data_IF_603588932674
#
_entry.id   IF_603588932674
#
_cell.length_a   1.000
_cell.length_b   1.000
_cell.length_c   1.000
_cell.angle_alpha   90.00
_cell.angle_beta   90.00
_cell.angle_gamma   90.00
#
_symmetry.space_group_name_H-M   'P 1'
#
loop_
_entity.id
_entity.type
_entity.pdbx_description
1 polymer ?
#
# COMPACT_ATOMS: atom_id res chain seq x y z
N UNK A 1 -12.36 25.76 -19.88
CA UNK A 1 -11.24 25.06 -19.94
C UNK A 1 -11.18 24.63 -21.18
N UNK A 2 -10.49 25.09 -22.39
CA UNK A 2 -10.61 24.60 -23.39
C UNK A 2 -10.23 22.89 -23.18
N UNK A 3 -11.24 22.32 -23.83
CA UNK A 3 -10.58 20.86 -23.84
C UNK A 3 -9.69 20.43 -24.56
N UNK A 4 -8.09 20.94 -25.06
CA UNK A 4 -7.38 20.38 -25.60
C UNK A 4 -6.35 19.71 -24.90
N UNK A 5 -6.06 18.49 -25.77
CA UNK A 5 -5.51 17.62 -25.37
C UNK A 5 -3.93 17.77 -24.93
N UNK A 6 -3.52 17.81 -23.77
CA UNK A 6 -2.61 18.18 -22.87
C UNK A 6 -1.26 16.84 -23.32
N UNK A 7 0.07 17.27 -23.38
CA UNK A 7 0.77 15.93 -23.64
C UNK A 7 1.20 14.76 -24.31
N UNK A 8 -0.39 14.72 -25.10
CA UNK A 8 -0.48 13.20 -26.23
C UNK A 8 0.52 13.01 -26.94
N UNK A 9 1.05 14.20 -27.97
CA UNK A 9 1.74 14.10 -28.73
C UNK A 9 1.57 13.22 -30.51
N UNK A 10 -0.48 13.10 -30.23
CA UNK A 10 -0.58 12.99 -31.24
C UNK A 10 -0.97 11.06 -31.07
N UNK A 11 -0.46 10.65 -29.49
CA UNK A 11 -0.81 9.49 -29.32
C UNK A 11 -2.40 9.02 -28.82
N UNK A 12 -3.33 8.35 -29.01
CA UNK A 12 -4.27 8.37 -28.17
C UNK A 12 -4.03 7.36 -27.19
N UNK A 13 -3.49 6.81 -26.75
CA UNK A 13 -3.08 6.51 -25.82
C UNK A 13 -2.16 6.82 -24.57
N UNK A 14 -1.73 8.31 -25.14
CA UNK A 14 -1.12 9.01 -24.49
C UNK A 14 -2.03 9.80 -23.64
N UNK A 15 -3.39 9.67 -24.24
CA UNK A 15 -4.31 10.61 -23.81
C UNK A 15 -4.84 10.90 -21.99
N UNK A 16 -4.62 9.29 -21.19
CA UNK A 16 -4.68 9.39 -20.17
C UNK A 16 -3.21 9.71 -19.39
N UNK A 17 -2.57 9.83 -20.21
CA UNK A 17 -1.17 10.13 -19.48
C UNK A 17 -0.38 8.57 -19.28
N UNK A 18 0.87 9.03 -18.53
CA UNK A 18 2.05 7.73 -18.37
C UNK A 18 0.99 7.33 -17.17
N UNK A 19 1.08 6.12 -16.85
CA UNK A 19 -0.15 5.23 -16.28
C UNK A 19 0.94 5.17 -15.01
N UNK A 20 0.71 4.87 -14.06
CA UNK A 20 1.66 5.10 -12.70
C UNK A 20 1.85 3.85 -12.17
N UNK A 21 1.03 2.95 -12.31
CA UNK A 21 1.24 1.61 -11.71
C UNK A 21 2.20 0.84 -12.87
N UNK A 22 1.92 1.08 -14.41
CA UNK A 22 3.20 0.11 -15.31
C UNK A 22 4.59 0.90 -14.82
N UNK A 23 4.65 2.10 -14.67
CA UNK A 23 5.93 2.94 -14.10
C UNK A 23 6.80 2.58 -12.43
N UNK A 24 5.78 1.90 -11.55
CA UNK A 24 5.79 1.13 -10.66
C UNK A 24 6.27 0.09 -10.79
N UNK A 25 5.60 -0.85 -11.38
CA UNK A 25 6.25 -2.22 -11.80
C UNK A 25 7.56 -2.20 -12.21
N UNK A 26 7.72 -1.47 -13.22
CA UNK A 26 8.68 -1.23 -14.36
C UNK A 26 10.17 -0.82 -13.54
N UNK A 27 9.78 0.07 -12.23
CA UNK A 27 10.96 0.90 -11.29
C UNK A 27 11.36 -0.66 -10.23
N UNK A 28 10.33 -0.97 -10.11
CA UNK A 28 10.36 -2.25 -8.73
C UNK A 28 11.11 -3.21 -9.18
N UNK A 29 9.62 -3.64 -10.03
CA UNK A 29 10.17 -5.52 -10.49
C UNK A 29 11.13 -5.46 -11.30
N UNK A 30 11.32 -5.06 -12.17
CA UNK A 30 12.07 -5.40 -13.35
C UNK A 30 13.74 -5.07 -12.81
N UNK A 31 14.10 -3.52 -12.03
CA UNK A 31 15.28 -3.86 -11.25
C UNK A 31 15.59 -4.51 -10.56
N UNK A 32 14.72 -5.02 -9.49
CA UNK A 32 15.05 -5.84 -8.68
C UNK A 32 15.23 -7.49 -9.12
N UNK A 33 14.62 -7.43 -10.38
CA UNK A 33 14.97 -8.91 -10.90
C UNK A 33 16.34 -9.03 -11.65
N UNK A 34 16.47 -7.80 -12.18
CA UNK A 34 18.47 -7.21 -12.64
C UNK A 34 19.37 -7.83 -11.90
N UNK A 35 18.93 -6.84 -10.47
CA UNK A 35 19.36 -7.12 -9.88
C UNK A 35 20.18 -8.77 -8.86
N UNK A 36 18.95 -9.50 -8.95
CA UNK A 36 18.67 -11.07 -8.43
C UNK A 36 19.67 -11.74 -9.43
N UNK A 37 19.63 -11.33 -10.41
CA UNK A 37 20.65 -11.77 -11.40
C UNK A 37 21.89 -12.38 -11.25
N UNK A 38 22.48 -11.36 -10.04
CA UNK A 38 23.78 -11.49 -9.60
C UNK A 38 23.92 -13.23 -8.85
N UNK A 39 22.74 -13.22 -7.93
CA UNK A 39 22.13 -13.95 -7.21
C UNK A 39 21.85 -15.30 -7.53
N UNK A 40 22.22 -16.43 -7.24
CA UNK A 40 22.34 -17.99 -7.40
C UNK A 40 20.89 -18.30 -6.57
N UNK A 41 20.44 -17.83 -5.64
CA UNK A 41 19.18 -18.12 -4.76
C UNK A 41 19.17 -17.65 -3.77
N UNK A 42 18.22 -17.12 -3.51
CA UNK A 42 16.86 -16.42 -2.85
C UNK A 42 17.77 -16.45 -0.94
N UNK A 43 17.29 -17.97 -1.01
CA UNK A 43 17.35 -18.69 0.56
C UNK A 43 18.56 -20.29 -0.05
N UNK A 44 19.99 -19.69 0.93
CA UNK A 44 20.70 -21.18 0.88
C UNK A 44 20.98 -21.73 2.17
N UNK A 45 20.24 -21.07 3.04
CA UNK A 45 19.49 -22.74 3.90
C UNK A 45 18.00 -22.82 3.78
N UNK A 46 17.92 -24.48 3.95
CA UNK A 46 16.83 -24.94 3.56
C UNK A 46 15.88 -25.71 4.89
N UNK A 47 17.21 -25.37 6.10
CA UNK A 47 17.29 -26.37 7.37
C UNK A 47 15.68 -26.14 7.91
N UNK A 48 15.39 -25.14 8.04
CA UNK A 48 13.97 -24.60 8.66
C UNK A 48 12.95 -24.70 8.27
N UNK A 49 12.76 -25.21 7.10
CA UNK A 49 11.57 -24.74 6.25
C UNK A 49 10.21 -25.93 6.64
N UNK A 50 10.82 -27.37 7.41
CA UNK A 50 10.01 -28.02 7.63
C UNK A 50 9.12 -27.80 9.34
N UNK A 51 10.14 -27.18 9.73
CA UNK A 51 9.74 -26.53 11.38
C UNK A 51 8.61 -25.48 11.06
N UNK A 52 8.79 -24.48 10.05
CA UNK A 52 7.55 -23.27 9.87
C UNK A 52 6.22 -23.43 10.51
N UNK A 53 5.42 -25.02 10.20
CA UNK A 53 4.31 -24.99 10.94
C UNK A 53 4.70 -25.24 12.40
N UNK A 54 5.15 -25.24 13.64
CA UNK A 54 5.28 -25.72 14.46
C UNK A 54 6.39 -24.27 15.19
N UNK A 55 6.57 -23.09 14.56
CA UNK A 55 7.18 -22.49 15.12
C UNK A 55 6.29 -21.45 16.00
N UNK A 56 6.33 -20.68 17.32
CA UNK A 56 5.48 -20.09 17.96
C UNK A 56 5.07 -18.96 17.14
N UNK A 57 4.23 -17.82 17.67
CA UNK A 57 3.90 -16.62 17.02
C UNK A 57 5.26 -16.10 17.40
N UNK A 58 6.08 -14.78 16.85
CA UNK A 58 7.26 -14.21 17.52
C UNK A 58 6.39 -13.56 18.62
N UNK A 59 7.35 -13.10 19.33
CA UNK A 59 6.92 -12.55 20.67
C UNK A 59 7.35 -10.86 20.37
N UNK A 60 7.18 -10.26 20.70
CA UNK A 60 6.86 -8.75 20.52
C UNK A 60 6.76 -8.06 19.90
N UNK A 61 5.73 -8.65 18.45
CA UNK A 61 5.18 -7.74 16.96
C UNK A 61 3.93 -7.30 17.28
N UNK A 62 3.04 -7.93 18.69
CA UNK A 62 1.66 -7.31 18.56
C UNK A 62 1.60 -6.04 18.66
N UNK A 63 2.71 -5.22 19.34
CA UNK A 63 2.85 -3.24 19.32
C UNK A 63 2.85 -3.23 17.64
N UNK A 64 3.83 -3.89 16.99
CA UNK A 64 3.62 -3.27 15.24
C UNK A 64 2.71 -3.26 14.89
N UNK A 65 2.35 -4.86 15.25
CA UNK A 65 0.84 -4.62 14.60
C UNK A 65 0.18 -3.90 14.50
N UNK A 66 -0.50 -3.33 16.20
CA UNK A 66 -1.06 -2.53 16.01
C UNK A 66 -0.75 -1.35 15.61
N UNK A 67 0.04 -0.68 15.55
CA UNK A 67 0.69 -0.09 14.63
C UNK A 67 0.54 0.35 13.29
N UNK A 68 0.55 -0.64 12.59
CA UNK A 68 0.16 -1.35 11.49
C UNK A 68 -1.25 -1.09 10.95
N UNK A 69 -2.04 -2.49 12.02
CA UNK A 69 -3.38 -2.08 11.77
C UNK A 69 -4.36 -0.39 12.00
N UNK A 70 -3.54 0.30 13.27
CA UNK A 70 -4.07 1.58 13.26
C UNK A 70 -4.09 2.45 12.28
N UNK A 71 -2.75 2.56 11.40
CA UNK A 71 -2.19 3.25 10.83
C UNK A 71 -2.74 3.40 8.99
N UNK A 72 -2.69 1.72 8.78
CA UNK A 72 -3.67 1.52 7.85
C UNK A 72 -5.30 1.35 7.64
N UNK A 73 -5.69 1.37 8.84
CA UNK A 73 -6.80 1.84 8.71
C UNK A 73 -7.45 2.83 8.53
N UNK A 74 -6.54 4.42 9.64
CA UNK A 74 -6.73 5.25 9.19
C UNK A 74 -6.24 5.96 7.65
N UNK A 75 -5.52 5.48 6.99
CA UNK A 75 -5.12 5.72 5.61
C UNK A 75 -5.99 5.51 4.84
N UNK A 76 -6.84 4.05 4.97
CA UNK A 76 -7.99 3.29 4.37
C UNK A 76 -9.44 4.66 4.10
N UNK A 77 -9.47 5.07 5.55
CA UNK A 77 -10.39 6.16 5.64
C UNK A 77 -10.60 6.89 4.13
N UNK A 78 -9.43 7.28 3.75
CA UNK A 78 -8.81 8.48 2.73
C UNK A 78 -9.62 7.77 1.63
N UNK A 79 -10.57 8.61 0.48
CA UNK A 79 -10.76 7.89 -0.32
C UNK A 79 -9.51 8.49 -1.37
N UNK A 80 -9.03 7.00 -2.26
CA UNK A 80 -8.38 6.93 -2.85
C UNK A 80 -6.77 6.69 -3.08
N UNK A 81 -6.43 6.26 -1.66
CA UNK A 81 -5.58 5.91 -0.98
C UNK A 81 -5.21 4.23 -0.93
N UNK A 82 -4.22 4.12 -1.26
CA UNK A 82 -4.24 2.52 -1.44
C UNK A 82 -3.02 2.05 -0.39
N UNK A 83 -3.33 0.58 -0.22
CA UNK A 83 -2.73 -0.46 0.56
C UNK A 83 -1.39 -0.18 0.46
N UNK A 84 -0.66 -0.17 -0.47
CA UNK A 84 0.77 0.75 -0.67
C UNK A 84 1.06 1.59 -0.12
N UNK A 85 0.64 2.79 0.46
CA UNK A 85 0.81 3.79 1.21
C UNK A 85 0.75 3.55 2.51
N UNK A 86 -0.09 2.75 2.63
CA UNK A 86 -0.63 2.25 4.46
C UNK A 86 0.97 1.48 4.79
N UNK A 87 0.93 0.43 4.32
CA UNK A 87 2.61 -0.15 4.29
C UNK A 87 3.74 0.52 4.79
N UNK A 88 3.87 1.15 3.42
CA UNK A 88 4.85 2.21 3.82
C UNK A 88 4.94 3.33 5.24
N UNK A 89 3.71 3.87 5.31
CA UNK A 89 3.74 4.57 6.65
C UNK A 89 3.66 3.81 7.51
N UNK A 90 3.36 2.59 7.74
CA UNK A 90 3.18 1.65 8.96
C UNK A 90 5.16 1.70 9.47
N UNK A 91 5.53 0.59 8.16
CA UNK A 91 6.80 0.68 8.54
C UNK A 91 7.55 1.56 8.74
N UNK A 92 7.34 2.46 8.48
CA UNK A 92 8.21 3.92 8.67
C UNK A 92 8.12 4.57 10.15
N UNK A 93 6.45 4.17 10.68
CA UNK A 93 6.51 4.36 11.65
C UNK A 93 6.60 3.34 12.65
N UNK A 94 7.06 2.58 12.26
CA UNK A 94 7.84 1.17 12.87
C UNK A 94 9.19 1.19 12.94
N UNK A 95 9.87 1.50 11.81
CA UNK A 95 11.18 2.32 12.54
C UNK A 95 11.58 3.53 13.00
N UNK A 96 11.06 4.34 13.14
CA UNK A 96 10.77 5.56 14.25
C UNK A 96 11.02 4.74 15.54
N UNK A 97 10.06 3.89 15.93
CA UNK A 97 9.53 3.76 17.45
C UNK A 97 9.88 2.29 18.01
N UNK A 98 10.66 1.48 16.81
CA UNK A 98 11.71 0.47 16.81
C UNK A 98 12.52 0.87 17.97
N UNK A 99 13.68 -0.20 18.68
CA UNK A 99 15.06 0.46 19.11
C UNK A 99 16.14 -0.67 18.16
N UNK A 100 15.59 -1.60 17.69
CA UNK A 100 16.39 -1.86 16.75
C UNK A 100 16.39 -1.56 15.54
N UNK A 101 16.73 -0.05 14.94
CA UNK A 101 16.76 0.19 13.45
C UNK A 101 17.29 -0.06 12.62
N UNK A 102 18.62 -0.85 13.21
CA UNK A 102 19.46 -1.10 12.00
C UNK A 102 19.16 -2.52 11.64
N UNK A 103 18.08 -3.06 11.98
CA UNK A 103 17.83 -4.32 10.80
C UNK A 103 16.63 -4.39 10.32
N UNK A 104 16.03 -2.79 9.93
CA UNK A 104 15.13 -2.40 8.51
C UNK A 104 16.18 -2.22 7.33
N UNK A 105 15.28 -2.98 6.69
CA UNK A 105 16.00 -2.83 5.46
C UNK A 105 16.70 -4.27 5.42
N UNK A 106 17.15 -4.79 6.20
CA UNK A 106 17.63 -6.27 6.05
C UNK A 106 16.51 -7.03 6.40
N UNK A 107 15.09 -7.11 6.66
CA UNK A 107 13.81 -8.23 6.87
C UNK A 107 13.88 -8.28 8.21
N UNK A 108 13.79 -6.84 8.91
CA UNK A 108 13.31 -7.07 10.35
C UNK A 108 11.74 -7.53 10.58
N UNK A 109 11.48 -8.35 11.40
CA UNK A 109 10.09 -8.66 11.05
C UNK A 109 9.29 -8.19 12.20
N UNK A 110 9.78 -6.63 12.90
CA UNK A 110 8.94 -5.67 13.18
C UNK A 110 8.48 -4.70 11.99
N UNK A 111 9.34 -4.12 11.45
CA UNK A 111 8.72 -3.65 9.71
C UNK A 111 7.83 -4.49 9.08
N UNK A 112 8.38 -5.38 9.01
CA UNK A 112 7.33 -6.91 8.42
C UNK A 112 6.11 -6.66 8.57
N UNK A 113 5.69 -6.97 10.05
CA UNK A 113 4.72 -7.27 10.94
C UNK A 113 3.85 -5.40 10.81
N UNK A 114 4.47 -5.05 10.67
CA UNK A 114 3.75 -3.19 10.69
C UNK A 114 3.62 -3.10 8.93
N UNK A 115 3.99 -3.37 8.16
CA UNK A 115 3.86 -3.63 6.37
C UNK A 115 2.76 -3.92 6.13
N UNK A 116 2.64 -5.42 7.06
CA UNK A 116 1.82 -6.19 6.36
C UNK A 116 0.29 -6.17 6.83
N UNK A 117 0.28 -5.73 8.18
CA UNK A 117 -0.78 -5.17 8.96
C UNK A 117 -1.21 -3.56 8.49
N UNK A 118 -0.48 -3.35 7.84
CA UNK A 118 -1.04 -1.45 7.51
C UNK A 118 -1.56 -2.21 5.83
N UNK A 119 -1.14 -2.72 5.52
CA UNK A 119 -1.76 -2.90 3.63
C UNK A 119 -3.16 -4.21 4.58
N UNK A 120 -3.54 -5.22 5.60
CA UNK A 120 -4.68 -5.45 5.68
C UNK A 120 -5.65 -4.63 6.37
N UNK A 121 -5.32 -3.63 7.38
CA UNK A 121 -5.92 -2.69 7.65
C UNK A 121 -6.67 -1.66 7.09
N UNK A 122 -5.90 -1.14 5.90
CA UNK A 122 -6.13 -0.41 4.80
C UNK A 122 -7.31 -0.78 4.29
N UNK A 123 -7.47 -2.11 4.10
CA UNK A 123 -8.63 -2.50 3.58
C UNK A 123 -10.00 -2.25 3.70
N UNK A 124 -9.95 -3.19 5.35
CA UNK A 124 -11.31 -2.45 6.56
C UNK A 124 -11.59 -0.97 6.49
N UNK A 125 -10.78 0.01 6.66
CA UNK A 125 -10.42 1.41 6.44
C UNK A 125 -11.36 1.76 5.17
N UNK A 126 -11.19 1.35 3.87
CA UNK A 126 -11.24 1.63 2.70
C UNK A 126 -13.05 1.56 2.41
N UNK A 127 -13.41 0.84 2.90
CA UNK A 127 -14.91 -0.22 3.21
C UNK A 127 -15.59 1.24 3.73
N UNK A 128 -15.32 2.01 4.58
CA UNK A 128 -15.74 3.21 5.25
C UNK A 128 -16.31 4.38 4.21
N UNK A 129 -15.55 4.80 3.60
CA UNK A 129 -16.11 5.68 2.21
C UNK A 129 -17.20 5.38 1.43
N UNK A 130 -16.84 3.70 0.79
CA UNK A 130 -17.08 2.78 0.10
C UNK A 130 -18.69 2.72 0.09
N UNK A 131 -18.83 2.29 1.44
CA UNK A 131 -20.19 1.56 1.95
C UNK A 131 -20.78 2.62 2.51
N UNK A 132 -20.43 4.15 2.79
CA UNK A 132 -21.62 5.15 3.64
C UNK A 132 -21.67 5.80 2.57
N UNK A 133 -20.61 6.86 1.49
CA UNK A 133 -20.57 7.75 0.38
C UNK A 133 -20.88 7.14 -0.62
N UNK A 134 -20.36 5.83 -1.08
CA UNK A 134 -20.67 5.00 -2.14
C UNK A 134 -19.14 5.54 -3.32
N UNK A 135 -18.52 5.90 -2.27
CA UNK A 135 -16.93 5.98 -3.29
C UNK A 135 -16.12 5.39 -2.75
N UNK A 136 -15.23 4.71 -3.98
CA UNK A 136 -14.31 3.36 -3.66
C UNK A 136 -13.23 4.25 -2.70
N UNK A 137 -12.39 3.12 -1.86
CA UNK A 137 -11.41 3.88 -1.17
C UNK A 137 -10.51 3.50 -1.70
N UNK A 138 -10.60 2.48 -2.54
CA UNK A 138 -9.28 1.75 -3.85
C UNK A 138 -9.73 1.07 -4.53
N UNK A 139 -9.09 1.03 -5.66
CA UNK A 139 -9.58 -0.25 -6.41
C UNK A 139 -10.14 -1.77 -6.17
N UNK A 140 -9.62 -2.13 -4.97
CA UNK A 140 -10.35 -3.27 -5.02
C UNK A 140 -11.91 -2.96 -3.89
N UNK A 141 -12.26 -1.82 -3.50
CA UNK A 141 -12.99 -1.79 -3.19
C UNK A 141 -14.29 -0.85 -4.34
N UNK A 142 -13.65 -0.24 -5.03
CA UNK A 142 -14.57 -0.10 -6.28
C UNK A 142 -14.52 -1.40 -7.36
N UNK A 143 -14.32 -2.31 -7.46
CA UNK A 143 -14.34 -3.75 -7.79
C UNK A 143 -15.65 -4.41 -6.62
N UNK A 144 -15.87 -4.46 -5.84
CA UNK A 144 -16.98 -4.81 -4.39
C UNK A 144 -17.88 -3.81 -4.72
N UNK A 145 -17.79 -2.61 -4.74
CA UNK A 145 -18.87 -1.48 -5.02
C UNK A 145 -19.75 -2.01 -6.41
N UNK A 146 -18.79 -1.98 -7.51
CA UNK A 146 -19.46 -2.43 -8.58
C UNK A 146 -20.46 -4.64 -8.59
N UNK A 147 -20.20 -5.05 -8.07
CA UNK A 147 -20.36 -6.37 -7.30
C UNK A 147 -21.82 -5.87 -6.57
N UNK A 148 -21.67 -5.16 -5.82
CA UNK A 148 -22.92 -5.03 -4.51
C UNK A 148 -24.01 -3.96 -5.95
N UNK A 149 -23.58 -3.50 -6.76
CA UNK A 149 -24.26 -3.00 -7.81
C UNK A 149 -25.14 -4.10 -8.80
N UNK A 150 -24.21 -5.03 -8.87
CA UNK A 150 -24.94 -5.76 -10.05
C UNK A 150 -26.31 -6.71 -9.04
N UNK A 151 -25.68 -7.03 -7.54
CA UNK A 151 -26.44 -7.63 -7.12
C UNK A 151 -27.69 -6.53 -6.25
N UNK A 152 -28.24 -5.09 -6.94
CA UNK A 152 -28.71 -4.58 -6.12
C UNK A 152 -28.71 -3.93 -4.77
N UNK A 153 -27.78 -4.06 -4.95
CA UNK A 153 -27.38 -3.40 -3.18
C UNK A 153 -26.69 -1.73 -3.56
N UNK A 154 -27.42 -0.90 -3.45
CA UNK A 154 -26.58 0.18 -3.71
C UNK A 154 -25.43 0.78 -2.36
N UNK A 155 -24.54 1.57 -2.46
CA UNK A 155 -23.95 1.77 -1.22
C UNK A 155 -24.31 3.18 -0.99
N UNK A 156 -23.82 3.69 0.54
CA UNK A 156 -24.89 5.09 0.65
C UNK A 156 -25.56 4.82 1.91
N UNK A 157 -25.74 6.04 2.00
CA UNK A 157 -26.70 5.74 3.72
C UNK A 157 -27.85 4.90 3.88
N UNK A 158 -28.24 5.22 2.49
CA UNK A 158 -29.42 3.89 1.74
C UNK A 158 -28.99 2.50 2.22
N UNK A 159 -27.80 1.97 1.97
CA UNK A 159 -27.62 0.60 2.25
C UNK A 159 -27.92 0.12 3.63
N UNK A 160 -27.93 1.17 4.72
CA UNK A 160 -27.79 0.60 5.69
C UNK A 160 -29.34 1.03 6.04
N UNK A 161 -30.28 2.19 5.68
CA UNK A 161 -31.67 2.38 6.33
C UNK A 161 -32.38 1.36 5.96
N UNK A 162 -32.19 1.00 4.25
CA UNK A 162 -33.46 0.64 3.84
C UNK A 162 -32.84 -0.83 3.34
N UNK A 163 -31.71 -1.36 2.99
CA UNK A 163 -31.28 -2.56 2.83
C UNK A 163 -30.34 -3.40 4.04
N UNK A 164 -31.05 -2.80 5.05
CA UNK A 164 -30.29 -3.16 6.38
C UNK A 164 -31.28 -4.55 6.81
N UNK A 165 -32.24 -4.70 6.60
CA UNK A 165 -33.13 -5.78 6.20
C UNK A 165 -32.84 -6.70 5.27
N UNK A 166 -32.67 -6.70 4.21
CA UNK A 166 -32.85 -7.56 2.98
C UNK A 166 -31.19 -7.91 3.40
N UNK A 167 -30.49 -7.99 3.87
CA UNK A 167 -28.95 -8.44 3.94
C UNK A 167 -28.97 -9.78 4.88
N UNK A 168 -29.86 -10.56 4.46
CA UNK A 168 -29.90 -12.18 5.19
C UNK A 168 -29.84 -12.69 4.59
N UNK A 169 -29.70 -14.31 5.31
CA UNK A 169 -29.27 -15.31 4.73
C UNK A 169 -27.66 -15.98 4.25
N UNK A 170 -26.65 -15.89 5.11
CA UNK A 170 -25.86 -17.01 5.47
C UNK A 170 -25.10 -17.81 6.40
N UNK A 171 -25.27 -16.51 7.71
CA UNK A 171 -24.46 -17.28 9.29
C UNK A 171 -25.35 -17.05 10.02
N UNK A 172 -27.02 -16.40 9.83
CA UNK A 172 -27.57 -16.01 10.91
C UNK A 172 -28.76 -16.87 11.78
N UNK A 173 -28.22 -18.40 10.77
CA UNK A 173 -28.69 -19.89 12.24
C UNK A 173 -28.07 -20.11 12.91
N UNK A 174 -26.66 -19.85 13.36
CA UNK A 174 -26.21 -20.36 14.15
C UNK A 174 -25.85 -19.49 15.85
N UNK A 175 -26.19 -18.33 15.75
CA UNK A 175 -26.42 -17.23 16.44
C UNK A 175 -27.32 -16.54 17.60
N UNK A 176 -27.98 -16.78 16.59
CA UNK A 176 -29.40 -15.39 17.18
C UNK A 176 -30.76 -16.17 17.94
N UNK A 177 -30.74 -15.92 19.32
CA UNK A 177 -31.85 -15.58 20.24
C UNK A 177 -32.27 -13.84 20.37
N UNK A 178 -30.79 -12.91 20.37
CA UNK A 178 -31.30 -12.15 20.42
C UNK A 178 -30.46 -10.72 19.60
N UNK A 179 -30.97 -9.64 19.23
CA UNK A 179 -30.14 -9.02 18.60
C UNK A 179 -29.80 -8.43 17.35
N UNK A 180 -30.78 -7.92 16.40
CA UNK A 180 -30.33 -6.77 15.26
C UNK A 180 -29.86 -7.58 13.71
N UNK A 181 -30.84 -6.58 13.45
CA UNK A 181 -31.34 -7.21 12.03
C UNK A 181 -30.42 -6.08 10.99
N UNK A 182 -29.27 -5.81 11.07
CA UNK A 182 -28.69 -4.70 9.81
C UNK A 182 -27.19 -5.10 9.51
N UNK A 183 -26.80 -6.18 10.17
CA UNK A 183 -25.44 -6.46 10.22
C UNK A 183 -24.81 -8.05 9.41
N UNK A 184 -25.37 -8.62 8.68
CA UNK A 184 -25.29 -9.19 8.03
C UNK A 184 -24.05 -9.11 6.83
N UNK A 185 -23.78 -8.18 6.06
CA UNK A 185 -22.91 -7.95 5.04
C UNK A 185 -21.38 -8.15 6.10
N UNK A 186 -21.95 -6.81 6.99
CA UNK A 186 -20.48 -6.94 7.87
C UNK A 186 -19.84 -7.87 8.16
N UNK A 187 -20.89 -8.46 9.22
CA UNK A 187 -20.35 -10.19 9.91
C UNK A 187 -19.80 -10.36 8.72
N UNK A 188 -20.23 -11.30 7.37
CA UNK A 188 -19.91 -11.89 6.48
C UNK A 188 -18.48 -11.41 6.14
N UNK A 189 -17.92 -9.79 6.17
CA UNK A 189 -17.15 -9.88 6.10
C UNK A 189 -16.33 -9.82 7.41
N UNK A 190 -16.52 -9.98 8.65
CA UNK A 190 -15.54 -10.77 9.49
C UNK A 190 -14.94 -12.05 9.16
N UNK A 191 -16.56 -12.90 8.95
CA UNK A 191 -16.14 -14.33 8.54
C UNK A 191 -15.48 -14.07 7.71
N UNK A 192 -15.40 -14.06 6.72
CA UNK A 192 -14.14 -14.16 5.53
C UNK A 192 -13.12 -13.68 5.88
N UNK A 193 -12.82 -12.82 6.64
CA UNK A 193 -11.62 -12.78 7.32
C UNK A 193 -10.99 -13.52 8.00
N UNK A 194 -12.03 -14.37 9.24
CA UNK A 194 -11.80 -15.40 10.10
C UNK A 194 -10.95 -16.81 8.76
N UNK A 195 -11.96 -16.68 7.42
CA UNK A 195 -11.75 -17.87 6.93
C UNK A 195 -10.16 -17.53 6.31
N UNK A 196 -10.44 -16.41 5.42
CA UNK A 196 -8.74 -15.91 5.01
C UNK A 196 -7.50 -15.90 6.53
N UNK A 197 -7.66 -15.89 7.62
CA UNK A 197 -6.70 -16.43 8.65
C UNK A 197 -6.14 -17.48 8.25
N UNK A 198 -7.58 -18.65 8.20
CA UNK A 198 -7.23 -20.08 8.46
C UNK A 198 -6.81 -20.48 6.79
N UNK A 199 -7.22 -19.77 5.92
CA UNK A 199 -6.65 -20.25 4.67
C UNK A 199 -4.99 -19.91 4.60
N UNK A 200 -4.98 -18.79 5.24
CA UNK A 200 -3.66 -18.29 5.12
C UNK A 200 -2.57 -18.84 6.08
N UNK A 201 -3.20 -18.91 7.04
CA UNK A 201 -1.78 -19.94 7.91
C UNK A 201 -2.00 -21.24 7.40
N UNK A 202 -2.72 -21.82 6.58
CA UNK A 202 -2.63 -23.25 6.24
C UNK A 202 -1.48 -23.22 4.72
N UNK A 203 -1.55 -22.37 3.75
CA UNK A 203 -1.32 -21.75 2.84
C UNK A 203 0.34 -21.17 3.19
N UNK A 204 0.61 -20.37 4.03
CA UNK A 204 2.08 -19.88 4.45
C UNK A 204 3.16 -20.75 4.40
N UNK A 205 2.94 -22.02 4.45
CA UNK A 205 4.52 -22.72 4.43
C UNK A 205 4.29 -23.08 2.97
N UNK A 206 3.38 -23.21 2.07
CA UNK A 206 3.72 -23.64 0.46
C UNK A 206 4.28 -22.23 0.27
N UNK A 207 3.84 -21.02 0.45
CA UNK A 207 4.14 -19.89 0.20
C UNK A 207 5.59 -19.88 0.46
N UNK A 208 5.87 -19.99 1.38
CA UNK A 208 7.33 -19.92 2.14
C UNK A 208 8.40 -20.90 1.02
N UNK A 209 7.66 -22.19 0.41
CA UNK A 209 8.52 -22.85 -0.27
C UNK A 209 9.02 -22.25 -1.69
N UNK A 210 8.24 -20.99 -2.24
CA UNK A 210 7.90 -20.16 -3.15
C UNK A 210 9.73 -19.20 -3.31
N UNK A 211 10.00 -18.96 -1.83
CA UNK A 211 11.24 -18.95 -1.84
C UNK A 211 12.54 -19.12 -2.21
N UNK A 212 12.12 -20.64 -2.20
CA UNK A 212 12.99 -21.95 -2.79
C UNK A 212 13.24 -22.33 -4.25
N UNK A 213 12.54 -21.41 -4.84
CA UNK A 213 12.85 -21.55 -6.05
C UNK A 213 13.94 -20.58 -6.91
N UNK A 214 14.66 -21.35 -7.89
CA UNK A 214 15.89 -20.68 -7.92
C UNK A 214 15.56 -19.30 -8.97
N UNK A 215 16.26 -18.50 -8.55
CA UNK A 215 16.15 -17.21 -9.52
C UNK A 215 16.58 -17.62 -10.85
N UNK A 216 16.81 -18.31 -11.65
CA UNK A 216 17.07 -18.34 -12.88
C UNK A 216 15.54 -19.08 -13.57
N UNK A 217 14.35 -19.42 -12.65
CA UNK A 217 13.60 -19.43 -13.14
C UNK A 217 12.38 -18.07 -12.61
N UNK A 218 12.34 -17.64 -11.37
CA UNK A 218 11.84 -16.65 -10.59
C UNK A 218 12.15 -15.51 -11.40
N UNK A 219 12.93 -15.12 -11.86
CA UNK A 219 13.49 -13.42 -12.97
C UNK A 219 12.22 -14.07 -13.47
N UNK A 220 12.54 -14.82 -14.93
CA UNK A 220 11.28 -14.94 -16.43
C UNK A 220 9.88 -14.88 -16.22
N UNK A 221 9.77 -15.48 -14.99
CA UNK A 221 8.53 -15.67 -14.22
C UNK A 221 7.69 -14.12 -14.08
N UNK A 222 8.50 -13.96 -13.06
CA UNK A 222 8.44 -12.63 -12.45
C UNK A 222 8.41 -11.05 -13.88
N UNK A 223 9.04 -11.06 -15.00
CA UNK A 223 9.25 -10.30 -16.01
C UNK A 223 7.91 -10.56 -16.56
N UNK A 224 7.69 -11.90 -16.47
CA UNK A 224 6.32 -12.06 -18.16
C UNK A 224 5.27 -11.66 -16.84
N UNK A 225 4.66 -11.83 -15.72
CA UNK A 225 3.41 -10.99 -15.17
C UNK A 225 3.53 -9.72 -14.62
N UNK A 226 4.86 -8.92 -14.83
CA UNK A 226 5.07 -7.78 -14.77
C UNK A 226 4.64 -6.87 -16.01
N UNK A 227 5.17 -7.87 -16.67
CA UNK A 227 4.44 -7.13 -18.21
C UNK A 227 3.06 -7.45 -18.95
N UNK A 228 2.49 -8.43 -18.52
CA UNK A 228 1.49 -9.07 -18.71
C UNK A 228 0.31 -8.00 -17.83
N UNK A 229 1.00 -7.95 -16.65
CA UNK A 229 -0.06 -7.10 -15.56
C UNK A 229 0.03 -5.61 -15.99
N UNK A 230 1.30 -5.36 -16.69
CA UNK A 230 1.25 -3.75 -17.00
C UNK A 230 0.14 -3.54 -17.85
N UNK A 231 -0.05 -4.64 -19.16
CA UNK A 231 -0.79 -4.65 -20.43
C UNK A 231 -2.64 -4.52 -19.78
N UNK A 232 -2.42 -5.61 -18.48
CA UNK A 232 -4.08 -6.31 -18.15
C UNK A 232 -4.82 -4.86 -17.71
N UNK A 233 -3.78 -3.64 -17.06
CA UNK A 233 -4.26 -2.55 -16.24
C UNK A 233 -4.89 -1.64 -17.00
N UNK A 234 -4.62 -0.95 -18.72
CA UNK A 234 -5.49 -0.17 -19.11
C UNK A 234 -5.72 -0.79 -20.89
N UNK A 235 -5.13 -2.77 -20.82
CA UNK A 235 -5.12 -3.14 -22.01
C UNK A 235 -4.51 -1.90 -23.69
N UNK A 236 -3.51 -1.98 -23.00
CA UNK A 236 -2.34 -0.67 -24.16
C UNK A 236 -0.99 -1.36 -23.84
N UNK A 237 -0.79 -0.89 -25.37
CA UNK A 237 0.40 -1.26 -25.18
C UNK A 237 1.46 -0.62 -25.13
N UNK A 238 1.32 0.68 -24.94
CA UNK A 238 1.84 2.14 -24.86
C UNK A 238 2.83 1.52 -22.75
N UNK A 239 2.04 0.79 -22.43
CA UNK A 239 2.27 0.56 -20.90
C UNK A 239 3.31 -0.08 -20.74
N UNK A 240 3.20 -1.00 -20.92
CA UNK A 240 4.21 -2.43 -22.13
C UNK A 240 5.68 -1.41 -22.05
N UNK A 241 5.66 -0.71 -23.07
CA UNK A 241 6.81 -0.05 -23.40
C UNK A 241 7.24 1.20 -22.24
N UNK A 242 6.32 2.16 -20.86
CA UNK A 242 6.52 2.75 -20.38
C UNK A 242 7.73 1.46 -19.20
N UNK A 243 7.37 0.78 -18.88
CA UNK A 243 6.97 -0.31 -17.87
C UNK A 243 8.83 -0.57 -18.28
N UNK A 244 9.02 -0.98 -19.54
CA UNK A 244 10.58 -1.30 -19.54
C UNK A 244 11.23 -0.60 -19.55
N UNK A 245 10.64 0.68 -20.01
CA UNK A 245 11.33 2.09 -20.05
C UNK A 245 12.07 2.82 -18.33
N UNK A 246 10.83 2.40 -17.85
CA UNK A 246 10.98 2.57 -16.56
C UNK A 246 12.03 1.97 -15.63
N UNK A 247 11.51 0.84 -16.21
CA UNK A 247 12.78 -0.42 -15.68
C UNK A 247 14.49 -0.08 -15.59
N UNK A 248 14.32 0.11 -17.08
CA UNK A 248 15.89 0.60 -17.29
C UNK A 248 16.36 1.71 -16.49
N UNK A 249 15.57 2.58 -16.77
CA UNK A 249 15.72 3.96 -16.03
C UNK A 249 16.18 3.46 -14.73
N UNK A 250 15.32 2.59 -13.55
CA UNK A 250 15.46 2.60 -12.43
C UNK A 250 17.15 1.66 -12.26
N UNK A 251 17.31 0.67 -13.34
CA UNK A 251 18.97 0.03 -13.17
C UNK A 251 20.02 1.12 -13.43
N UNK A 252 19.62 2.37 -14.55
CA UNK A 252 20.83 3.55 -14.39
C UNK A 252 20.68 3.74 -13.35
N UNK A 253 19.34 4.23 -12.21
CA UNK A 253 19.53 5.41 -11.20
C UNK A 253 20.07 4.39 -9.78
N UNK A 254 20.56 3.37 -10.60
CA UNK A 254 20.42 2.32 -9.03
C UNK A 254 22.26 2.14 -9.09
N UNK A 255 22.71 1.97 -10.56
CA UNK A 255 23.92 2.03 -10.66
C UNK A 255 24.35 3.49 -10.61
N UNK A 256 24.09 4.55 -10.43
CA UNK A 256 23.97 5.99 -10.03
C UNK A 256 24.39 6.10 -8.39
N UNK A 257 23.61 5.07 -7.70
CA UNK A 257 23.59 4.96 -6.17
C UNK A 257 22.56 6.12 -5.84
N UNK A 258 21.58 6.37 -6.65
CA UNK A 258 20.05 7.02 -6.35
C UNK A 258 19.60 5.74 -5.65
N UNK A 259 18.64 6.50 -4.23
CA UNK A 259 17.67 5.44 -3.14
C UNK A 259 16.29 5.26 -4.05
N UNK A 260 16.70 4.18 -4.30
CA UNK A 260 15.11 3.12 -5.39
C UNK A 260 13.94 3.62 -3.95
N UNK A 261 14.19 3.44 -3.07
CA UNK A 261 12.90 3.62 -2.06
C UNK A 261 12.70 5.08 -1.91
N UNK A 262 13.32 5.87 -1.99
CA UNK A 262 12.52 7.43 -2.12
C UNK A 262 12.56 7.42 -3.68
N UNK A 263 12.65 7.32 -4.62
CA UNK A 263 12.14 7.20 -5.94
C UNK A 263 11.06 6.59 -6.03
N UNK A 264 10.72 5.54 -5.61
CA UNK A 264 9.64 4.44 -5.53
C UNK A 264 8.39 5.65 -4.46
N UNK A 265 8.80 5.95 -3.10
CA UNK A 265 7.98 6.86 -2.90
C UNK A 265 7.59 7.77 -3.44
N UNK A 266 8.26 8.95 -3.71
CA UNK A 266 7.98 9.92 -4.97
C UNK A 266 7.05 9.39 -6.18
N UNK A 267 7.31 8.94 -6.64
CA UNK A 267 6.47 8.15 -7.60
C UNK A 267 4.92 7.69 -7.12
N UNK A 268 4.81 6.91 -5.88
CA UNK A 268 3.68 6.63 -5.18
C UNK A 268 3.02 8.44 -5.01
N UNK A 269 3.71 9.09 -4.15
CA UNK A 269 3.27 10.00 -3.52
C UNK A 269 2.96 11.41 -4.50
N UNK A 270 3.27 11.69 -5.71
CA UNK A 270 3.13 12.68 -7.06
C UNK A 270 1.88 12.98 -7.25
N UNK A 271 1.37 11.75 -7.86
CA UNK A 271 -0.01 11.34 -8.52
C UNK A 271 -1.33 11.97 -7.65
N UNK A 272 -0.66 11.56 -5.87
CA UNK A 272 -1.92 11.47 -5.03
C UNK A 272 -1.52 13.21 -4.69
N UNK A 273 -0.68 13.67 -4.10
CA UNK A 273 -0.39 15.11 -4.06
C UNK A 273 -0.87 15.77 -5.33
N UNK A 274 -0.86 15.36 -6.58
CA UNK A 274 -1.27 16.30 -7.35
C UNK A 274 -2.78 16.48 -7.53
N UNK A 275 -3.21 15.29 -7.21
CA UNK A 275 -5.07 14.94 -7.63
C UNK A 275 -5.40 16.05 -5.92
N UNK A 276 -5.18 15.23 -4.90
CA UNK A 276 -5.36 16.32 -3.36
C UNK A 276 -5.66 17.27 -3.90
N UNK A 277 -4.10 18.42 -3.90
CA UNK A 277 -3.85 19.68 -4.74
C UNK A 277 -5.07 20.68 -5.75
N UNK A 278 -4.87 19.19 -7.20
CA UNK A 278 -6.24 20.16 -7.84
C UNK A 278 -7.24 19.88 -7.21
N UNK A 279 -8.00 18.78 -6.61
CA UNK A 279 -9.42 18.74 -6.26
C UNK A 279 -9.35 20.31 -5.23
N UNK A 280 -8.48 20.32 -4.07
CA UNK A 280 -8.44 21.16 -3.22
C UNK A 280 -8.46 22.46 -3.93
N UNK A 281 -8.12 23.18 -5.30
CA UNK A 281 -7.80 24.55 -5.54
C UNK A 281 -9.70 24.21 -6.25
N UNK A 282 -9.86 23.55 -6.95
CA UNK A 282 -10.77 23.32 -7.71
C UNK A 282 -12.42 23.62 -6.18
N UNK A 283 -12.64 22.97 -5.37
CA UNK A 283 -12.94 23.34 -4.02
C UNK A 283 -12.92 24.97 -3.60
N UNK A 284 -11.49 25.77 -3.45
CA UNK A 284 -11.41 26.57 -3.76
C UNK A 284 -11.13 27.93 -4.53
N UNK A 285 -12.40 27.45 -6.03
CA UNK A 285 -12.43 28.23 -7.35
C UNK A 285 -11.31 28.58 -7.47
N UNK A 286 -10.28 27.87 -7.84
CA UNK A 286 -8.49 28.62 -7.57
C UNK A 286 -7.83 29.42 -7.20
N UNK A 287 -7.98 29.54 -5.73
CA UNK A 287 -7.61 30.68 -4.47
C UNK A 287 -6.45 29.13 -3.61
N UNK A 288 -5.48 29.93 -3.14
CA UNK A 288 -4.53 29.09 -2.24
C UNK A 288 -5.04 29.38 -1.15
N UNK A 289 -6.02 30.43 -0.62
CA UNK A 289 -6.70 30.57 0.52
C UNK A 289 -7.15 29.65 1.10
N UNK A 290 -7.84 28.27 0.07
CA UNK A 290 -8.35 27.12 0.92
C UNK A 290 -7.86 26.33 1.73
N UNK A 291 -6.10 26.63 1.38
CA UNK A 291 -5.15 25.50 2.40
C UNK A 291 -5.33 26.05 3.72
N UNK A 292 -5.47 27.14 3.89
CA UNK A 292 -5.27 28.27 5.56
C UNK A 292 -6.38 28.51 5.81
N UNK A 293 -8.05 28.90 5.46
CA UNK A 293 -9.31 29.28 5.51
C UNK A 293 -9.71 28.26 6.40
N UNK A 294 -9.56 27.27 5.99
CA UNK A 294 -10.55 26.20 6.61
C UNK A 294 -10.07 25.52 7.72
N UNK A 295 -10.72 24.90 8.97
CA UNK A 295 -11.28 24.84 10.03
C UNK A 295 -10.37 23.58 10.14
N UNK A 296 -10.39 22.22 9.19
CA UNK A 296 -10.53 21.22 8.91
C UNK A 296 -8.59 20.97 8.13
N UNK A 297 -8.31 22.36 7.79
CA UNK A 297 -7.45 22.16 6.78
C UNK A 297 -6.32 22.60 8.05
N UNK A 298 -6.57 23.46 8.78
CA UNK A 298 -5.82 24.29 10.01
C UNK A 298 -5.40 23.06 10.90
N UNK A 299 -5.88 22.18 11.36
CA UNK A 299 -6.25 20.78 11.93
C UNK A 299 -5.33 20.09 11.41
N UNK A 300 -5.31 19.72 10.05
CA UNK A 300 -3.72 19.14 9.42
C UNK A 300 -2.94 19.72 9.61
N UNK A 301 -2.65 21.12 9.48
CA UNK A 301 -1.39 21.44 9.39
C UNK A 301 -0.90 21.49 10.97
N UNK A 302 -1.78 21.73 12.03
CA UNK A 302 -1.23 21.43 13.31
C UNK A 302 -0.78 19.84 13.40
N UNK A 303 -1.28 19.23 12.50
CA UNK A 303 -0.77 17.77 12.82
C UNK A 303 1.02 17.83 12.53
N UNK A 304 0.72 18.38 10.92
CA UNK A 304 1.92 18.33 9.73
C UNK A 304 2.96 18.53 10.82
N UNK A 305 2.43 20.04 11.46
CA UNK A 305 4.15 20.44 12.39
C UNK A 305 3.85 19.65 13.47
N UNK A 306 3.06 19.10 14.44
CA UNK A 306 3.31 18.42 15.44
C UNK A 306 4.16 16.75 15.52
N UNK A 307 4.37 16.72 13.50
CA UNK A 307 4.92 15.04 13.24
C UNK A 307 5.98 15.59 12.55
N UNK A 308 6.56 16.78 12.63
CA UNK A 308 7.93 17.51 12.45
C UNK A 308 8.91 17.56 13.31
N UNK A 309 7.83 18.12 14.38
CA UNK A 309 8.69 18.50 15.75
C UNK A 309 10.02 17.15 16.04
N UNK A 310 9.54 16.06 16.54
CA UNK A 310 10.47 14.80 16.59
C UNK A 310 11.59 14.45 15.77
N UNK A 311 11.37 14.59 13.86
CA UNK A 311 12.54 14.81 13.50
C UNK A 311 13.62 15.93 13.09
N UNK A 312 12.88 17.26 13.35
CA UNK A 312 13.25 18.11 13.40
C UNK A 312 14.21 18.54 14.60
N UNK A 313 13.90 18.44 15.96
CA UNK A 313 14.76 18.40 17.08
C UNK A 313 15.83 17.08 17.14
N UNK A 314 15.99 16.35 16.37
CA UNK A 314 16.93 15.26 15.97
C UNK A 314 17.83 15.62 15.28
N UNK A 315 17.53 16.23 14.16
CA UNK A 315 18.28 16.70 13.38
C UNK A 315 19.06 17.81 14.05
N UNK A 316 18.33 19.19 14.72
CA UNK A 316 19.07 19.60 15.70
C UNK A 316 19.79 19.92 16.79
N UNK A 317 19.52 18.43 17.43
CA UNK A 317 20.70 17.89 18.57
C UNK A 317 21.32 16.83 17.56
N UNK A 318 21.98 16.29 16.86
CA UNK A 318 22.85 16.25 15.81
C UNK A 318 23.75 17.30 15.19
N UNK A 319 23.26 17.98 14.77
CA UNK A 319 23.98 19.43 14.22
C UNK A 319 24.42 19.97 15.30
N UNK A 320 24.03 20.12 16.78
CA UNK A 320 24.56 20.63 17.46
C UNK A 320 25.60 19.11 18.85
N UNK A 321 25.41 18.37 18.11
CA UNK A 321 26.76 17.36 18.72
C UNK A 321 27.99 17.28 18.32
N UNK A 322 27.91 17.63 16.71
CA UNK A 322 29.39 17.35 15.73
C UNK A 322 29.15 16.11 15.18
N UNK A 323 28.26 15.31 15.59
CA UNK A 323 28.17 14.00 15.08
C UNK A 323 27.87 14.23 13.31
N UNK A 324 29.03 13.77 12.73
CA UNK A 324 28.17 13.56 11.39
C UNK A 324 27.10 13.05 11.08
N UNK A 325 26.34 13.38 10.11
CA UNK A 325 25.04 12.62 9.39
C UNK A 325 25.32 10.90 9.05
N UNK A 326 26.28 10.89 8.47
CA UNK A 326 26.63 9.91 8.03
C UNK A 326 27.09 8.58 8.73
N UNK A 327 28.03 8.92 10.16
CA UNK A 327 28.10 7.73 11.35
C UNK A 327 26.72 7.38 11.76
N UNK A 328 25.91 7.89 11.56
CA UNK A 328 24.71 6.90 12.33
C UNK A 328 23.70 6.06 11.01
N UNK A 329 24.06 5.93 9.96
CA UNK A 329 24.60 5.02 9.17
C UNK A 329 25.47 3.65 9.00
N UNK A 330 25.24 3.03 9.98
CA UNK A 330 26.42 1.50 9.57
C UNK A 330 27.12 1.54 8.71
N UNK A 331 28.10 1.45 8.08
CA UNK A 331 28.89 1.48 6.52
C UNK A 331 28.11 -0.25 6.33
N UNK A 332 27.70 0.03 4.87
CA UNK A 332 27.24 -1.39 4.08
C UNK A 332 28.52 -1.37 3.75
N UNK A 333 29.51 -2.15 4.05
CA UNK A 333 30.61 -2.46 3.66
C UNK A 333 30.76 -3.78 3.94
N UNK A 334 30.29 -4.80 3.42
CA UNK A 334 30.93 -6.26 3.12
C UNK A 334 29.57 -7.37 2.50
#
# INVERSE_FOLDING_TARGET
MSGQLRYTMGLTDLFDGVAFMPALIGMFSISQMLDLTSVKSIVTDTSNLRKIRREPFPKGLKKFIGIGCGTGTMVGVLPGEGATIAAFLSYNFARQRSRNKALFGKGNPEGIAAAEAGNNGCVGGSLIPTLTLGIPGNSVAAALLGGLIVHGLIPGPELFTKYGVMTYAFIMSLFTKYGVMTYAFIMSLFVANVIFLIMGLLMAPYFARISLIPTQLLIPVVCVFSILGSYAMNNSVLDIFVCLLCGITAVVLGRLKFDMGALTLGLILGPIAETGFAQALIMGHGSYSVFFNRPQAIVLWIIIILLLIPPALQFYRQAKAGEDPDDSIPDTAS
#
